data_IF_273202655465
#
_entry.id   IF_273202655465
#
_cell.length_a   1.000
_cell.length_b   1.000
_cell.length_c   1.000
_cell.angle_alpha   90.00
_cell.angle_beta   90.00
_cell.angle_gamma   90.00
#
_symmetry.space_group_name_H-M   'P 1'
#
loop_
_entity.id
_entity.type
_entity.pdbx_description
1 polymer ?
#
# COMPACT_ATOMS: atom_id res chain seq x y z
N UNK A 1 -39.67 34.44 6.20
CA UNK A 1 -38.75 35.05 7.58
C UNK A 1 -37.89 34.23 7.93
N UNK A 2 -38.15 33.38 8.29
CA UNK A 2 -36.80 32.36 8.89
C UNK A 2 -35.94 31.88 8.14
N UNK A 3 -35.71 31.49 7.07
CA UNK A 3 -35.36 30.95 6.31
C UNK A 3 -33.71 32.20 5.62
N UNK A 4 -34.42 33.37 5.39
CA UNK A 4 -33.79 34.40 5.03
C UNK A 4 -32.84 34.41 6.52
N UNK A 5 -33.34 34.05 7.49
CA UNK A 5 -32.14 34.61 9.06
C UNK A 5 -31.04 33.57 8.63
N UNK A 6 -31.56 31.76 8.78
CA UNK A 6 -30.90 30.80 8.34
C UNK A 6 -29.96 31.20 7.71
N UNK A 7 -30.07 31.11 6.81
CA UNK A 7 -29.15 31.95 5.25
C UNK A 7 -27.93 32.52 5.34
N UNK A 8 -28.59 34.03 5.80
CA UNK A 8 -27.58 34.42 6.64
C UNK A 8 -26.68 34.51 7.24
N UNK A 9 -27.26 33.70 8.41
CA UNK A 9 -26.40 33.07 9.64
C UNK A 9 -25.20 31.83 8.97
N UNK A 10 -25.30 31.19 7.78
CA UNK A 10 -24.70 30.27 7.33
C UNK A 10 -23.59 31.26 6.69
N UNK A 11 -24.37 31.65 5.66
CA UNK A 11 -23.05 32.65 4.40
C UNK A 11 -22.19 33.49 5.63
N UNK A 12 -22.64 33.92 6.78
CA UNK A 12 -21.48 34.65 7.50
C UNK A 12 -20.80 34.25 8.69
N UNK A 13 -20.75 32.50 8.78
CA UNK A 13 -19.83 31.79 9.42
C UNK A 13 -18.57 32.28 8.55
N UNK A 14 -17.49 32.64 9.53
CA UNK A 14 -15.96 32.63 8.92
C UNK A 14 -15.54 31.04 9.81
N UNK A 15 -14.41 30.50 8.45
CA UNK A 15 -14.19 29.27 9.25
C UNK A 15 -12.68 28.87 7.80
N UNK A 16 -11.97 28.69 9.03
CA UNK A 16 -10.40 27.58 8.00
C UNK A 16 -11.05 26.56 7.59
N UNK A 17 -11.59 26.39 6.62
CA UNK A 17 -11.65 25.15 6.13
C UNK A 17 -11.01 23.95 6.02
N UNK A 18 -9.38 24.34 5.76
CA UNK A 18 -8.15 23.48 5.76
C UNK A 18 -8.07 22.96 7.41
N UNK A 19 -8.07 24.27 8.16
CA UNK A 19 -7.65 23.69 9.74
C UNK A 19 -8.67 22.78 10.27
N UNK A 20 -9.61 23.01 10.24
CA UNK A 20 -11.12 22.19 10.74
C UNK A 20 -11.13 21.03 10.49
N UNK A 21 -10.54 20.13 9.27
CA UNK A 21 -10.54 18.99 8.26
C UNK A 21 -8.74 18.59 8.76
N UNK A 22 -7.85 18.85 9.66
CA UNK A 22 -6.57 18.27 9.54
C UNK A 22 -6.63 17.65 10.80
N UNK A 23 -6.37 16.42 10.37
CA UNK A 23 -6.16 15.83 11.84
C UNK A 23 -4.57 15.19 11.47
N UNK A 24 -4.35 15.39 12.57
CA UNK A 24 -2.40 14.92 13.14
C UNK A 24 -1.97 14.25 14.21
N UNK A 25 -1.67 12.60 13.54
CA UNK A 25 -1.01 11.39 13.94
C UNK A 25 0.01 11.65 15.11
N UNK A 26 0.61 10.36 15.29
CA UNK A 26 1.65 10.42 16.18
C UNK A 26 2.48 11.16 15.17
N UNK A 27 3.90 11.66 16.49
CA UNK A 27 4.94 12.32 16.15
C UNK A 27 6.06 11.57 16.83
N UNK A 28 7.49 11.35 15.73
CA UNK A 28 8.57 10.40 16.42
C UNK A 28 9.87 10.95 16.60
N UNK A 29 10.30 11.12 17.39
CA UNK A 29 12.07 11.17 17.00
C UNK A 29 12.80 11.08 15.76
N UNK A 30 13.64 11.47 15.23
CA UNK A 30 14.58 10.58 14.06
C UNK A 30 15.37 9.59 14.90
N UNK A 31 15.08 8.38 14.94
CA UNK A 31 16.14 7.30 14.80
C UNK A 31 16.52 6.53 13.79
N UNK A 32 17.90 6.69 13.23
CA UNK A 32 18.30 5.86 12.56
C UNK A 32 18.82 4.78 13.04
N UNK A 33 18.45 3.55 12.81
CA UNK A 33 19.09 2.45 13.57
C UNK A 33 19.26 1.30 12.08
N UNK A 34 20.42 1.01 11.66
CA UNK A 34 20.54 -0.25 10.97
C UNK A 34 21.68 -1.57 11.51
N UNK A 35 20.81 -2.26 11.30
CA UNK A 35 21.49 -3.84 12.16
C UNK A 35 21.58 -4.73 11.01
N UNK A 36 22.89 -5.75 11.37
CA UNK A 36 23.04 -6.79 10.49
C UNK A 36 23.18 -8.04 10.86
N UNK A 37 22.41 -9.14 10.81
CA UNK A 37 22.39 -10.35 11.29
C UNK A 37 22.66 -11.45 10.10
N UNK A 38 23.26 -12.36 10.56
CA UNK A 38 23.88 -13.66 9.81
C UNK A 38 22.92 -14.58 10.27
N UNK A 39 21.93 -15.39 9.27
CA UNK A 39 21.18 -16.46 9.22
C UNK A 39 22.24 -17.25 8.40
N UNK A 40 21.52 -18.74 8.82
CA UNK A 40 22.35 -19.70 8.04
C UNK A 40 22.72 -19.72 6.53
N UNK A 41 22.00 -18.59 6.11
CA UNK A 41 22.04 -18.66 4.42
C UNK A 41 22.50 -17.55 3.88
N UNK A 42 21.88 -16.39 5.03
CA UNK A 42 22.47 -15.59 4.29
C UNK A 42 22.82 -14.21 5.33
N UNK A 43 22.94 -12.91 4.73
CA UNK A 43 23.05 -12.36 5.62
C UNK A 43 21.89 -10.86 5.71
N UNK A 44 21.14 -10.69 6.57
CA UNK A 44 20.20 -10.00 6.24
C UNK A 44 20.31 -8.45 7.53
N UNK A 45 20.33 -7.66 6.56
CA UNK A 45 20.59 -6.21 7.03
C UNK A 45 18.91 -5.42 7.45
N UNK A 46 18.41 -5.04 8.82
CA UNK A 46 17.34 -4.46 8.69
C UNK A 46 17.67 -2.66 8.62
N UNK A 47 17.16 -1.83 8.18
CA UNK A 47 17.19 -0.33 8.13
C UNK A 47 16.23 0.15 8.76
N UNK A 48 15.73 0.72 10.04
CA UNK A 48 14.90 1.18 10.34
C UNK A 48 14.91 3.19 10.41
N UNK A 49 14.30 3.60 9.32
CA UNK A 49 13.89 5.20 9.26
C UNK A 49 12.70 5.42 9.57
N UNK A 50 12.72 6.97 10.08
CA UNK A 50 11.63 7.62 10.46
C UNK A 50 11.05 8.14 8.92
N UNK A 51 9.80 8.10 8.46
CA UNK A 51 9.01 8.63 7.66
C UNK A 51 7.88 9.03 7.95
N UNK A 52 7.38 10.09 7.42
CA UNK A 52 6.22 11.08 7.66
C UNK A 52 5.06 10.66 6.13
N UNK A 53 4.00 10.04 6.51
CA UNK A 53 2.93 9.97 5.48
C UNK A 53 1.46 11.21 5.80
N UNK A 54 1.51 11.80 4.61
CA UNK A 54 0.36 12.87 4.74
C UNK A 54 -0.21 12.58 3.21
N UNK A 55 -2.00 12.85 3.95
CA UNK A 55 -3.05 12.40 2.10
C UNK A 55 -3.63 13.82 2.40
N UNK A 56 -4.25 13.60 1.47
CA UNK A 56 -5.40 14.71 0.97
C UNK A 56 -5.93 14.10 0.66
N UNK A 57 -7.82 14.28 1.11
CA UNK A 57 -9.08 13.56 0.15
C UNK A 57 -9.87 14.03 0.90
N UNK A 58 -10.79 14.09 -0.44
CA UNK A 58 -12.39 14.34 -0.42
C UNK A 58 -13.27 12.75 -0.44
N UNK A 59 -12.87 11.85 -0.76
CA UNK A 59 -13.30 10.47 -1.00
C UNK A 59 -13.23 9.97 0.44
N UNK A 60 -14.12 9.80 1.23
CA UNK A 60 -14.10 9.19 2.96
C UNK A 60 -14.85 7.68 2.31
N UNK A 61 -14.15 6.35 2.88
CA UNK A 61 -14.65 5.14 2.85
C UNK A 61 -15.28 5.15 4.05
N UNK A 62 -16.97 4.09 3.74
CA UNK A 62 -17.88 4.14 3.90
C UNK A 62 -17.57 2.47 5.28
N UNK A 63 -17.36 2.35 6.00
CA UNK A 63 -17.50 1.82 6.80
C UNK A 63 -18.60 1.01 7.65
N UNK A 64 -19.11 -0.37 8.15
CA UNK A 64 -20.48 -0.82 8.16
C UNK A 64 -21.13 -0.28 9.93
N UNK A 65 -19.82 0.35 10.70
CA UNK A 65 -20.45 1.35 11.45
C UNK A 65 -21.36 2.50 11.68
N UNK A 66 -21.33 3.34 10.10
CA UNK A 66 -22.03 4.51 10.15
C UNK A 66 -23.12 4.40 9.21
N UNK A 67 -23.24 3.50 8.25
CA UNK A 67 -24.63 3.53 7.05
C UNK A 67 -25.79 4.46 8.14
N UNK A 68 -26.40 4.36 8.88
CA UNK A 68 -27.30 4.95 9.03
C UNK A 68 -27.16 5.98 9.08
N UNK A 69 -26.05 6.62 9.25
CA UNK A 69 -26.06 8.45 8.80
C UNK A 69 -25.35 8.90 7.68
N UNK A 70 -25.23 8.26 6.53
CA UNK A 70 -24.32 8.27 5.73
C UNK A 70 -24.97 7.97 4.23
N UNK A 71 -25.77 8.65 4.20
CA UNK A 71 -27.06 8.93 2.74
C UNK A 71 -26.49 10.51 2.07
N UNK A 72 -27.43 10.36 0.84
CA UNK A 72 -26.78 11.44 -0.02
C UNK A 72 -27.48 12.48 0.88
N UNK A 73 -27.13 13.96 1.02
CA UNK A 73 -28.02 14.87 1.47
C UNK A 73 -28.11 14.97 2.61
N UNK A 74 -27.20 13.95 3.59
CA UNK A 74 -27.51 14.40 5.40
C UNK A 74 -26.59 15.61 5.58
N UNK A 75 -26.73 15.57 6.76
CA UNK A 75 -26.17 17.10 6.86
C UNK A 75 -25.47 16.74 8.63
N UNK A 76 -24.05 16.46 8.38
CA UNK A 76 -23.22 16.69 9.21
C UNK A 76 -22.54 17.60 9.54
N UNK A 77 -22.45 17.25 11.08
CA UNK A 77 -21.41 18.37 11.59
C UNK A 77 -19.85 18.03 11.74
N UNK A 78 -19.24 19.37 11.55
CA UNK A 78 -17.63 19.56 11.48
C UNK A 78 -17.17 19.62 12.45
N UNK A 79 -16.75 18.38 13.08
CA UNK A 79 -16.04 18.58 14.25
C UNK A 79 -15.24 16.97 14.39
N UNK A 80 -14.69 16.37 15.38
CA UNK A 80 -13.81 15.59 15.58
C UNK A 80 -14.85 14.09 15.40
N UNK A 81 -15.36 13.82 15.51
CA UNK A 81 -16.39 12.29 14.87
C UNK A 81 -16.40 13.09 13.37
N UNK A 82 -16.39 13.60 12.64
CA UNK A 82 -15.94 13.52 11.11
C UNK A 82 -14.74 13.50 10.89
N UNK A 83 -13.92 13.75 11.75
CA UNK A 83 -12.38 13.37 11.15
C UNK A 83 -12.23 11.81 12.23
N UNK A 84 -12.67 11.57 12.88
CA UNK A 84 -12.80 10.14 12.93
C UNK A 84 -13.57 8.89 11.96
N UNK A 85 -14.01 9.15 11.15
CA UNK A 85 -15.33 8.57 10.35
C UNK A 85 -16.42 8.47 10.80
N UNK A 86 -17.06 8.50 11.92
CA UNK A 86 -18.25 8.61 12.81
C UNK A 86 -18.59 9.76 13.02
N UNK A 87 -19.14 10.19 12.10
CA UNK A 87 -19.80 11.61 12.07
C UNK A 87 -21.51 11.72 12.41
N UNK A 88 -21.39 13.12 13.25
CA UNK A 88 -22.61 13.46 14.20
C UNK A 88 -23.78 13.88 13.03
N UNK A 89 -24.99 13.05 13.11
CA UNK A 89 -25.86 13.66 11.63
C UNK A 89 -26.84 15.00 12.64
N UNK A 90 -26.83 15.81 11.91
CA UNK A 90 -27.93 17.00 12.58
C UNK A 90 -29.00 16.81 12.03
N UNK A 91 -29.88 15.97 12.77
CA UNK A 91 -31.39 16.14 12.88
C UNK A 91 -32.03 17.49 12.92
N UNK A 92 -32.76 17.41 11.86
CA UNK A 92 -33.58 18.55 11.92
C UNK A 92 -34.91 18.55 10.58
N UNK A 93 -35.78 19.63 10.74
CA UNK A 93 -36.87 19.06 9.99
C UNK A 93 -36.31 19.90 8.32
N UNK A 94 -35.95 18.86 7.17
CA UNK A 94 -35.22 18.75 5.94
C UNK A 94 -36.58 19.71 4.89
N UNK A 95 -35.99 19.90 4.24
CA UNK A 95 -36.56 21.02 2.72
C UNK A 95 -36.57 19.78 1.49
N UNK A 96 -37.22 19.56 1.16
CA UNK A 96 -37.49 18.43 -0.60
C UNK A 96 -36.03 18.54 -1.01
N UNK A 97 -35.56 17.63 -1.67
CA UNK A 97 -34.31 17.87 -1.98
C UNK A 97 -34.40 17.16 -3.49
N UNK A 98 -33.38 17.22 -4.38
CA UNK A 98 -33.17 16.78 -6.13
C UNK A 98 -31.81 16.34 -5.76
N UNK A 99 -31.87 14.88 -6.15
CA UNK A 99 -30.61 14.40 -6.56
C UNK A 99 -30.81 13.30 -7.54
N UNK A 100 -29.66 13.38 -8.37
CA UNK A 100 -29.13 12.93 -9.46
C UNK A 100 -28.14 11.33 -9.25
N UNK A 101 -28.82 10.28 -10.48
CA UNK A 101 -28.08 9.04 -10.24
C UNK A 101 -27.57 8.72 -11.39
N UNK A 102 -26.33 8.54 -11.87
CA UNK A 102 -24.99 8.43 -12.86
C UNK A 102 -25.38 6.82 -13.57
N UNK A 103 -26.09 6.53 -13.38
CA UNK A 103 -26.31 5.02 -14.52
C UNK A 103 -26.68 5.05 -15.70
N UNK A 104 -26.35 4.37 -16.59
CA UNK A 104 -26.57 4.92 -18.25
C UNK A 104 -27.47 4.21 -18.86
N UNK A 105 -28.07 4.99 -19.72
CA UNK A 105 -29.57 4.82 -20.41
C UNK A 105 -30.60 4.97 -19.27
N UNK A 106 -30.69 5.87 -19.17
CA UNK A 106 -31.64 6.94 -18.56
C UNK A 106 -31.57 7.92 -19.66
N UNK A 107 -33.30 8.39 -19.47
CA UNK A 107 -33.35 9.76 -20.42
C UNK A 107 -32.95 11.06 -18.96
N UNK A 108 -32.38 12.12 -19.59
CA UNK A 108 -32.24 13.27 -18.97
C UNK A 108 -33.65 13.30 -17.46
N UNK A 109 -34.54 12.88 -17.74
CA UNK A 109 -35.79 13.29 -16.51
C UNK A 109 -35.80 12.10 -15.70
N UNK A 110 -35.15 10.66 -16.05
CA UNK A 110 -35.03 9.23 -15.57
C UNK A 110 -33.93 9.53 -14.06
N UNK A 111 -33.71 10.51 -14.47
CA UNK A 111 -31.40 10.29 -14.02
C UNK A 111 -32.02 11.27 -12.06
N UNK A 112 -33.46 11.96 -12.00
CA UNK A 112 -33.53 12.89 -10.90
C UNK A 112 -34.62 12.09 -10.07
N UNK A 113 -33.82 12.37 -8.96
CA UNK A 113 -34.89 11.87 -7.92
C UNK A 113 -35.27 13.14 -7.18
N UNK A 114 -36.62 13.12 -6.31
CA UNK A 114 -37.02 14.62 -5.77
C UNK A 114 -37.57 13.47 -4.64
N UNK A 115 -37.24 13.81 -3.31
CA UNK A 115 -37.23 13.08 -2.03
C UNK A 115 -37.76 14.58 -1.03
N UNK A 116 -39.27 13.94 -0.46
CA UNK A 116 -39.78 15.35 -0.14
C UNK A 116 -39.57 15.61 1.48
N UNK A 117 -38.86 14.53 2.01
CA UNK A 117 -38.84 14.29 4.09
C UNK A 117 -37.09 13.70 3.26
N UNK A 118 -35.98 14.34 3.29
CA UNK A 118 -34.67 13.65 2.92
C UNK A 118 -34.19 13.22 4.50
N UNK A 119 -34.51 11.68 4.83
CA UNK A 119 -33.89 10.59 5.96
C UNK A 119 -32.93 9.73 5.17
N UNK A 120 -32.35 8.97 5.82
CA UNK A 120 -31.99 7.52 5.36
C UNK A 120 -33.03 6.98 4.32
N UNK A 121 -33.71 6.50 5.18
CA UNK A 121 -34.85 5.33 4.60
C UNK A 121 -35.44 5.72 3.43
N UNK A 122 -35.93 7.38 3.44
CA UNK A 122 -36.74 8.08 2.43
C UNK A 122 -35.68 8.06 0.76
N UNK A 123 -34.72 8.88 1.28
CA UNK A 123 -33.49 8.68 0.37
C UNK A 123 -32.98 7.27 -0.25
N UNK A 124 -32.94 6.13 0.65
CA UNK A 124 -32.13 4.62 0.14
C UNK A 124 -33.58 4.37 -0.12
N UNK A 125 -34.86 4.17 -0.04
CA UNK A 125 -35.89 4.11 -0.62
C UNK A 125 -36.15 4.43 -1.98
N UNK A 126 -36.15 5.97 -2.40
CA UNK A 126 -36.08 6.40 -3.93
C UNK A 126 -35.11 5.99 -4.67
N UNK A 127 -33.77 5.93 -4.00
CA UNK A 127 -32.66 4.91 -4.93
C UNK A 127 -33.20 3.81 -5.06
N UNK A 128 -33.39 2.50 -4.21
CA UNK A 128 -33.55 1.69 -4.73
C UNK A 128 -35.17 1.32 -5.88
N UNK A 129 -35.71 2.46 -5.29
CA UNK A 129 -37.43 2.20 -6.69
C UNK A 129 -36.33 2.39 -8.00
N UNK A 130 -35.75 3.69 -7.70
CA UNK A 130 -35.19 3.60 -9.39
C UNK A 130 -34.23 2.71 -10.14
N UNK A 131 -33.37 1.77 -9.00
CA UNK A 131 -32.54 0.95 -9.44
C UNK A 131 -33.61 -0.29 -9.76
N UNK A 132 -34.18 -0.29 -8.91
CA UNK A 132 -35.59 -1.23 -9.48
C UNK A 132 -36.34 -1.34 -11.21
N UNK A 133 -36.08 -0.06 -11.35
CA UNK A 133 -36.65 -0.03 -12.54
C UNK A 133 -35.59 -0.01 -13.77
N UNK A 134 -34.94 1.04 -13.59
CA UNK A 134 -33.48 0.58 -14.27
C UNK A 134 -32.86 -0.62 -14.45
N UNK A 135 -33.04 -2.02 -13.66
CA UNK A 135 -32.56 -3.30 -14.12
C UNK A 135 -33.35 -3.88 -14.74
N UNK A 136 -35.18 -3.40 -14.80
CA UNK A 136 -36.40 -4.06 -15.72
C UNK A 136 -35.81 -3.11 -16.95
N UNK A 137 -35.73 -1.96 -17.40
CA UNK A 137 -35.74 -1.06 -18.54
C UNK A 137 -34.40 -1.24 -19.43
N UNK A 138 -33.53 -1.32 -18.54
CA UNK A 138 -32.18 -0.97 -18.85
C UNK A 138 -31.08 -2.07 -18.67
N UNK A 139 -30.97 -2.49 -17.35
CA UNK A 139 -30.13 -3.56 -16.79
C UNK A 139 -30.00 -4.67 -17.84
N UNK A 140 -31.09 -5.29 -17.99
CA UNK A 140 -30.68 -6.57 -19.26
C UNK A 140 -29.98 -6.66 -20.44
N UNK A 141 -29.76 -5.46 -20.67
CA UNK A 141 -29.58 -4.64 -22.56
C UNK A 141 -28.34 -4.06 -21.87
N UNK A 142 -27.71 -3.63 -21.17
CA UNK A 142 -26.75 -3.38 -20.80
C UNK A 142 -25.54 -3.35 -19.94
N UNK A 143 -24.41 -3.59 -19.95
CA UNK A 143 -23.57 -4.40 -19.14
C UNK A 143 -22.49 -2.79 -18.49
N UNK A 144 -22.86 -2.71 -17.53
CA UNK A 144 -22.45 -1.69 -16.72
C UNK A 144 -21.08 -2.44 -16.08
N UNK A 145 -19.88 -2.02 -16.66
CA UNK A 145 -18.76 -2.37 -15.77
C UNK A 145 -18.29 -1.64 -14.61
N UNK A 146 -18.11 -2.16 -13.55
CA UNK A 146 -17.73 -1.04 -12.61
C UNK A 146 -16.46 0.03 -12.61
N UNK A 147 -16.74 1.01 -12.41
CA UNK A 147 -15.50 1.57 -12.44
C UNK A 147 -14.23 1.20 -11.16
N UNK A 148 -13.55 1.27 -11.62
CA UNK A 148 -12.59 0.32 -10.56
C UNK A 148 -11.43 1.64 -10.13
N UNK A 149 -11.11 1.55 -8.83
CA UNK A 149 -10.20 2.16 -8.37
C UNK A 149 -9.27 1.07 -7.21
N UNK A 150 -8.08 1.80 -7.11
CA UNK A 150 -7.39 0.88 -5.89
C UNK A 150 -6.39 1.67 -5.35
N UNK A 151 -5.70 1.30 -4.71
CA UNK A 151 -4.73 2.39 -3.65
C UNK A 151 -3.69 1.27 -2.85
N UNK A 152 -2.72 1.11 -3.09
CA UNK A 152 -1.75 0.61 -2.00
C UNK A 152 -1.01 1.11 -1.39
N UNK A 153 -0.68 0.37 -0.26
CA UNK A 153 0.69 1.23 0.95
C UNK A 153 1.38 -0.28 1.47
N UNK A 154 2.71 -0.09 2.08
CA UNK A 154 3.49 -1.20 2.64
C UNK A 154 3.25 -0.92 3.50
N UNK A 155 2.84 -1.74 4.78
CA UNK A 155 2.29 -1.63 6.47
C UNK A 155 3.54 -1.57 6.90
N UNK A 156 3.33 -0.53 8.15
CA UNK A 156 4.48 -0.47 8.64
C UNK A 156 3.84 0.18 9.77
N UNK A 157 2.49 0.74 10.38
CA UNK A 157 1.82 0.80 11.62
C UNK A 157 0.50 1.40 11.21
N UNK A 158 -0.17 0.81 12.55
CA UNK A 158 -1.55 0.84 12.37
C UNK A 158 -2.19 2.52 11.68
N UNK A 159 -1.41 3.35 12.32
CA UNK A 159 -2.10 5.12 12.11
C UNK A 159 -1.01 5.20 11.06
N UNK A 160 -0.33 4.28 10.45
CA UNK A 160 0.34 5.05 8.92
C UNK A 160 -1.01 4.57 7.80
N UNK A 161 -1.75 3.48 8.11
CA UNK A 161 -2.83 2.46 7.50
C UNK A 161 -3.99 3.09 7.38
N UNK A 162 -3.81 3.81 9.08
CA UNK A 162 -5.61 5.12 9.36
C UNK A 162 -4.98 6.60 8.23
N UNK A 163 -4.25 6.61 8.51
CA UNK A 163 -3.86 8.02 7.47
C UNK A 163 -3.89 7.31 5.82
N UNK A 164 -3.41 5.89 5.51
CA UNK A 164 -3.87 5.99 4.06
C UNK A 164 -5.44 6.18 3.74
N UNK A 165 -5.96 4.70 4.70
CA UNK A 165 -7.19 4.14 4.30
C UNK A 165 -8.42 5.14 4.82
N UNK A 166 -8.38 6.03 6.10
CA UNK A 166 -9.47 6.77 6.86
C UNK A 166 -9.23 5.93 8.32
N UNK A 167 -9.43 7.26 9.29
CA UNK A 167 -9.64 6.87 10.91
C UNK A 167 -10.27 5.46 11.46
N UNK A 168 -11.11 5.37 10.71
CA UNK A 168 -11.91 3.67 10.61
C UNK A 168 -11.48 2.82 10.31
N UNK A 169 -10.22 2.54 9.22
CA UNK A 169 -9.70 1.56 8.87
C UNK A 169 -9.47 0.70 9.98
N UNK A 170 -9.14 0.61 11.32
CA UNK A 170 -8.42 0.06 12.36
C UNK A 170 -9.32 -1.58 12.74
N UNK A 171 -10.93 -1.37 12.46
CA UNK A 171 -11.51 -2.44 12.74
C UNK A 171 -11.07 -3.38 11.26
N UNK A 172 -11.30 -2.63 10.30
CA UNK A 172 -11.03 -3.84 8.80
C UNK A 172 -9.53 -4.42 9.04
N UNK A 173 -8.04 -3.37 9.88
CA UNK A 173 -7.03 -3.75 9.78
C UNK A 173 -6.93 -4.77 10.97
N UNK A 174 -7.80 -5.06 11.72
CA UNK A 174 -7.57 -6.15 12.75
C UNK A 174 -8.29 -7.58 12.31
N UNK A 175 -9.43 -7.25 11.26
CA UNK A 175 -9.83 -8.14 10.39
C UNK A 175 -9.01 -8.79 9.34
N UNK A 176 -8.29 -8.47 8.74
CA UNK A 176 -6.81 -8.43 8.50
C UNK A 176 -5.73 -9.29 8.84
N UNK A 177 -5.69 -9.14 10.55
CA UNK A 177 -4.66 -9.43 10.80
C UNK A 177 -3.13 -9.67 10.55
N UNK A 178 -3.11 -7.82 10.51
CA UNK A 178 -1.54 -7.47 9.81
C UNK A 178 -0.41 -7.55 11.31
N UNK A 179 0.79 -8.50 10.91
CA UNK A 179 0.96 -8.93 11.77
C UNK A 179 2.51 -7.61 11.91
N UNK A 180 2.33 -6.57 12.26
CA UNK A 180 3.28 -5.60 12.53
C UNK A 180 4.84 -5.86 13.09
N UNK A 181 4.53 -7.21 14.13
CA UNK A 181 5.73 -7.59 14.91
C UNK A 181 6.90 -8.20 13.48
N UNK A 182 6.38 -8.71 13.01
CA UNK A 182 7.37 -9.33 11.87
C UNK A 182 7.56 -8.70 10.44
N UNK A 183 6.54 -7.39 10.23
CA UNK A 183 7.42 -6.33 9.48
C UNK A 183 8.54 -5.59 10.42
N UNK A 184 8.33 -5.23 11.46
CA UNK A 184 9.71 -4.29 12.69
C UNK A 184 10.84 -5.63 12.84
N UNK A 185 10.86 -6.99 12.57
CA UNK A 185 11.88 -7.77 12.83
C UNK A 185 12.35 -8.23 11.14
N UNK A 186 11.94 -7.71 9.98
CA UNK A 186 12.28 -7.94 8.77
C UNK A 186 12.07 -9.90 8.81
N UNK A 187 11.07 -10.02 9.55
CA UNK A 187 10.59 -11.95 8.66
C UNK A 187 9.77 -11.45 7.69
N UNK A 188 9.20 -10.33 8.13
CA UNK A 188 7.66 -10.31 6.35
C UNK A 188 8.04 -9.16 6.31
N UNK A 189 7.36 -9.10 4.64
CA UNK A 189 7.21 -7.52 4.17
C UNK A 189 5.27 -8.12 3.75
N UNK A 190 4.73 -7.07 4.36
CA UNK A 190 3.23 -7.04 4.08
C UNK A 190 2.06 -5.58 3.41
N UNK A 191 1.95 -6.05 2.53
CA UNK A 191 1.17 -4.99 1.71
C UNK A 191 -0.31 -4.68 1.50
N UNK A 192 -0.89 -3.29 2.00
CA UNK A 192 -2.48 -3.61 1.89
C UNK A 192 -2.89 -2.95 0.80
N UNK A 193 -3.99 -3.49 0.37
CA UNK A 193 -4.34 -3.02 -0.97
C UNK A 193 -6.07 -2.43 -0.87
N UNK A 194 -6.74 -1.54 -1.04
CA UNK A 194 -7.82 -0.83 -1.15
C UNK A 194 -8.14 -0.78 -2.46
N UNK A 195 -9.34 -1.84 -2.97
CA UNK A 195 -10.03 -1.89 -3.96
C UNK A 195 -11.24 -1.17 -3.79
N UNK A 196 -11.73 -0.27 -5.07
CA UNK A 196 -13.14 -0.01 -5.08
C UNK A 196 -13.64 -0.23 -6.53
N UNK A 197 -14.61 -0.76 -6.34
CA UNK A 197 -15.68 -1.52 -7.58
C UNK A 197 -17.06 -0.43 -7.55
N UNK A 198 -16.68 1.21 -8.05
CA UNK A 198 -18.02 1.86 -8.50
C UNK A 198 -18.82 1.11 -9.16
N UNK A 199 -20.34 0.94 -8.82
CA UNK A 199 -21.07 0.88 -10.01
C UNK A 199 -22.29 1.91 -9.91
N UNK A 200 -22.73 2.73 -9.46
CA UNK A 200 -22.73 4.27 -9.86
C UNK A 200 -22.83 4.93 -8.64
N UNK A 201 -23.04 6.41 -8.75
CA UNK A 201 -22.98 6.86 -7.76
C UNK A 201 -23.97 8.24 -7.69
N UNK A 202 -24.44 8.31 -6.30
CA UNK A 202 -25.81 9.17 -6.15
C UNK A 202 -25.43 10.74 -5.49
N UNK A 203 -25.79 11.65 -6.54
CA UNK A 203 -25.22 13.02 -6.31
C UNK A 203 -26.39 13.95 -5.67
N UNK A 204 -25.95 15.26 -5.00
CA UNK A 204 -26.68 15.91 -4.77
C UNK A 204 -26.83 17.33 -5.41
N UNK A 205 -28.00 17.91 -6.08
CA UNK A 205 -27.43 18.86 -6.86
C UNK A 205 -26.94 20.58 -6.15
N UNK A 206 -26.55 21.09 -7.01
CA UNK A 206 -25.84 22.24 -6.00
C UNK A 206 -26.69 23.15 -5.15
N UNK A 207 -26.58 23.26 -3.65
CA UNK A 207 -27.50 24.03 -3.17
C UNK A 207 -27.33 25.45 -3.45
N UNK A 208 -28.28 26.43 -4.05
CA UNK A 208 -28.30 27.45 -4.86
C UNK A 208 -27.90 28.35 -3.37
N UNK A 209 -28.97 28.16 -2.20
CA UNK A 209 -28.66 29.00 -0.95
C UNK A 209 -28.74 28.15 0.03
N UNK A 210 -28.03 28.14 1.10
CA UNK A 210 -27.54 27.78 2.50
C UNK A 210 -28.59 27.18 3.39
N UNK A 211 -29.46 28.12 2.99
CA UNK A 211 -31.28 27.87 3.42
C UNK A 211 -31.73 26.84 2.79
N UNK A 212 -32.00 26.66 1.89
CA UNK A 212 -33.14 26.19 1.29
C UNK A 212 -33.16 24.77 1.21
N UNK A 213 -31.80 24.19 2.20
CA UNK A 213 -31.68 22.55 3.08
C UNK A 213 -32.78 22.23 4.00
N UNK A 214 -33.32 23.80 4.46
CA UNK A 214 -34.42 23.42 5.46
C UNK A 214 -35.82 23.86 5.55
N UNK A 215 -36.51 23.50 6.40
CA UNK A 215 -38.15 23.64 6.69
C UNK A 215 -38.51 24.68 6.96
N UNK A 216 -39.15 25.75 6.87
CA UNK A 216 -38.93 27.51 7.43
C UNK A 216 -39.41 27.07 8.97
N UNK A 217 -39.69 25.65 9.39
CA UNK A 217 -39.71 25.86 10.96
C UNK A 217 -38.28 25.57 11.82
N UNK A 218 -37.26 25.41 10.95
CA UNK A 218 -35.82 25.74 11.45
C UNK A 218 -35.35 27.01 11.68
N UNK A 219 -35.06 27.20 13.60
CA UNK A 219 -34.41 28.44 13.01
C UNK A 219 -32.71 28.50 13.58
N UNK A 220 -32.31 29.81 13.64
CA UNK A 220 -30.89 30.23 13.90
C UNK A 220 -30.53 29.65 15.32
N UNK A 221 -31.82 30.19 16.59
CA UNK A 221 -31.56 29.57 17.78
C UNK A 221 -31.40 27.96 17.92
N UNK A 222 -32.51 27.74 16.80
CA UNK A 222 -32.51 26.10 17.51
C UNK A 222 -30.74 25.52 16.86
N UNK A 223 -30.36 26.21 15.54
CA UNK A 223 -28.86 25.28 15.10
C UNK A 223 -28.17 25.57 16.53
N UNK A 224 -27.85 27.30 16.98
CA UNK A 224 -27.49 27.67 18.06
C UNK A 224 -27.52 26.31 19.26
N UNK A 225 -28.40 26.16 19.57
CA UNK A 225 -28.79 25.23 20.48
C UNK A 225 -27.83 23.94 20.38
N UNK A 226 -28.13 23.20 18.92
CA UNK A 226 -27.56 22.11 18.62
C UNK A 226 -25.89 22.34 18.53
N UNK A 227 -25.51 23.12 18.91
CA UNK A 227 -24.03 23.53 19.20
C UNK A 227 -23.33 23.99 17.47
N UNK A 228 -24.51 24.77 16.97
CA UNK A 228 -24.01 24.72 15.40
C UNK A 228 -23.14 26.38 15.15
N UNK A 229 -22.40 26.66 14.90
CA UNK A 229 -21.29 27.53 14.78
C UNK A 229 -20.28 27.70 14.03
N UNK A 230 -19.12 29.05 13.49
CA UNK A 230 -18.53 29.48 12.95
C UNK A 230 -16.94 27.78 13.60
N UNK A 231 -17.02 27.69 14.50
CA UNK A 231 -15.99 26.65 14.90
C UNK A 231 -16.57 25.32 14.59
N UNK A 232 -17.80 25.30 14.53
CA UNK A 232 -18.37 23.88 14.24
C UNK A 232 -19.57 23.76 13.06
N UNK A 233 -18.97 24.09 11.67
CA UNK A 233 -19.81 24.37 10.25
C UNK A 233 -20.26 23.03 10.35
N UNK A 234 -21.42 23.21 9.36
CA UNK A 234 -22.29 22.38 8.65
C UNK A 234 -21.66 21.68 7.18
N UNK A 235 -21.46 20.74 7.26
CA UNK A 235 -21.51 19.95 5.69
C UNK A 235 -22.46 19.17 5.47
N UNK A 236 -22.96 18.64 4.36
CA UNK A 236 -23.87 17.90 3.26
C UNK A 236 -22.74 17.23 2.39
N UNK A 237 -23.23 15.91 2.60
CA UNK A 237 -22.59 14.62 1.80
C UNK A 237 -23.33 15.05 0.15
N UNK A 238 -22.54 15.32 -0.41
CA UNK A 238 -22.93 15.96 -1.61
C UNK A 238 -22.74 14.25 -2.79
N UNK A 239 -22.71 13.72 -2.33
CA UNK A 239 -22.04 12.51 -3.35
C UNK A 239 -22.01 10.94 -2.66
N UNK A 240 -22.41 9.90 -2.91
CA UNK A 240 -22.66 8.61 -2.31
C UNK A 240 -22.32 7.77 -3.75
N UNK A 241 -20.83 7.12 -3.72
CA UNK A 241 -20.82 6.05 -4.16
C UNK A 241 -21.12 4.21 -4.17
N UNK A 242 -21.65 3.97 -4.92
CA UNK A 242 -22.26 2.52 -4.42
C UNK A 242 -21.68 1.80 -5.22
N UNK A 243 -21.65 0.29 -4.67
CA UNK A 243 -20.47 -0.61 -4.88
C UNK A 243 -19.91 -1.64 -4.14
N UNK A 244 -19.15 -2.11 -4.47
CA UNK A 244 -18.37 -3.13 -3.76
C UNK A 244 -16.79 -2.60 -3.60
N UNK A 245 -16.22 -2.83 -2.41
CA UNK A 245 -14.64 -2.75 -1.81
C UNK A 245 -14.43 -3.77 -1.15
N UNK A 246 -13.00 -4.12 -1.61
CA UNK A 246 -12.23 -4.92 -1.28
C UNK A 246 -10.73 -4.67 -0.37
N UNK A 247 -10.06 -4.52 0.84
CA UNK A 247 -9.42 -4.72 1.42
C UNK A 247 -8.35 -5.76 1.10
N UNK A 248 -7.37 -6.42 0.69
CA UNK A 248 -6.61 -6.82 0.71
C UNK A 248 -5.01 -7.06 1.57
N UNK A 249 -4.85 -7.96 1.72
CA UNK A 249 -3.16 -7.78 2.49
C UNK A 249 -2.73 -9.64 1.94
N UNK A 250 -1.54 -8.67 1.17
CA UNK A 250 -0.69 -9.59 0.46
C UNK A 250 0.43 -9.72 1.26
N UNK A 251 0.88 -10.74 2.01
CA UNK A 251 1.92 -11.53 2.90
C UNK A 251 2.66 -12.06 2.49
N UNK A 252 4.54 -12.01 2.54
CA UNK A 252 5.45 -12.79 2.41
C UNK A 252 6.26 -12.99 3.66
N UNK A 253 6.61 -13.74 3.60
CA UNK A 253 8.32 -14.39 4.34
C UNK A 253 9.90 -13.95 3.28
N UNK A 254 9.58 -13.51 2.00
CA UNK A 254 10.15 -13.21 1.09
C UNK A 254 11.22 -11.84 1.54
N UNK A 255 12.48 -11.53 1.69
CA UNK A 255 13.25 -10.49 2.21
C UNK A 255 13.60 -9.43 0.68
N UNK A 256 13.17 -10.33 -0.49
CA UNK A 256 13.58 -9.85 -2.09
C UNK A 256 13.09 -8.18 -2.05
N UNK A 257 14.02 -7.19 -2.90
CA UNK A 257 13.52 -5.86 -3.10
C UNK A 257 12.67 -5.76 -4.00
N UNK A 258 11.96 -6.99 -4.89
CA UNK A 258 11.23 -7.02 -5.69
C UNK A 258 10.00 -7.27 -5.23
N UNK A 259 9.59 -8.00 -3.83
CA UNK A 259 7.90 -7.87 -3.31
C UNK A 259 6.78 -7.08 -3.75
N UNK A 260 7.41 -5.67 -3.92
CA UNK A 260 6.48 -4.30 -4.15
C UNK A 260 5.78 -4.89 -5.49
N UNK A 261 7.16 -5.07 -6.62
CA UNK A 261 6.44 -5.61 -7.98
C UNK A 261 5.90 -6.45 -8.48
N UNK A 262 6.50 -7.64 -7.43
CA UNK A 262 5.88 -8.53 -7.70
C UNK A 262 4.15 -8.90 -7.45
N UNK A 263 4.04 -7.68 -6.10
CA UNK A 263 2.32 -7.86 -5.87
C UNK A 263 1.93 -6.76 -6.84
N UNK A 264 2.06 -5.84 -7.47
CA UNK A 264 1.85 -5.00 -8.22
C UNK A 264 1.81 -5.81 -10.15
N UNK A 265 2.31 -6.60 -10.05
CA UNK A 265 2.33 -7.43 -11.03
C UNK A 265 1.06 -8.20 -11.06
N UNK A 266 0.58 -8.52 -9.92
CA UNK A 266 -0.85 -9.71 -9.88
C UNK A 266 -1.34 -8.88 -9.75
N UNK A 267 -1.54 -7.61 -8.84
CA UNK A 267 -2.81 -6.93 -9.10
C UNK A 267 -3.76 -6.20 -10.28
N UNK A 268 -2.03 -5.83 -11.33
CA UNK A 268 -2.30 -5.99 -12.79
C UNK A 268 -2.69 -7.03 -13.94
N UNK A 269 -2.85 -8.48 -12.85
CA UNK A 269 -3.35 -9.20 -14.03
C UNK A 269 -2.16 -9.79 -15.03
N UNK A 270 -1.37 -9.40 -14.67
CA UNK A 270 -0.08 -10.03 -15.80
C UNK A 270 0.29 -11.30 -15.05
N UNK A 271 0.37 -12.52 -16.11
CA UNK A 271 0.83 -14.06 -16.03
C UNK A 271 2.51 -13.81 -15.90
N UNK A 272 3.04 -14.03 -14.50
CA UNK A 272 4.41 -14.38 -14.21
C UNK A 272 4.79 -15.60 -14.99
N UNK A 273 5.76 -15.90 -15.23
CA UNK A 273 6.53 -16.78 -15.77
C UNK A 273 7.19 -17.76 -14.75
N UNK A 274 6.88 -18.93 -14.74
CA UNK A 274 7.37 -19.91 -14.24
C UNK A 274 8.95 -19.69 -14.38
N UNK A 275 9.78 -19.76 -12.96
CA UNK A 275 10.96 -20.27 -12.52
C UNK A 275 11.32 -18.56 -12.28
N UNK A 276 10.78 -17.46 -12.17
CA UNK A 276 11.35 -16.00 -11.98
C UNK A 276 10.77 -15.71 -10.20
N UNK A 277 11.98 -14.76 -10.02
CA UNK A 277 11.52 -14.87 -8.69
C UNK A 277 10.56 -14.06 -8.24
N UNK A 278 10.16 -13.07 -9.35
CA UNK A 278 8.19 -12.89 -8.63
C UNK A 278 7.43 -13.78 -8.44
N UNK A 279 7.34 -15.25 -9.28
CA UNK A 279 6.90 -16.39 -9.09
C UNK A 279 7.09 -17.14 -7.33
N UNK A 280 8.47 -17.37 -7.39
CA UNK A 280 8.76 -17.76 -5.97
C UNK A 280 8.51 -16.53 -4.73
N UNK A 281 8.42 -15.20 -4.91
CA UNK A 281 7.92 -14.23 -4.32
C UNK A 281 6.09 -14.75 -3.55
N UNK A 282 5.49 -14.84 -4.96
CA UNK A 282 3.91 -14.77 -5.35
C UNK A 282 3.46 -16.58 -4.18
N UNK A 283 4.27 -17.24 -4.98
CA UNK A 283 4.03 -18.96 -4.40
C UNK A 283 4.17 -18.75 -3.06
N UNK A 284 4.81 -17.90 -1.93
CA UNK A 284 5.42 -17.67 -0.66
C UNK A 284 4.40 -16.56 0.09
N UNK A 285 3.17 -15.88 -1.03
CA UNK A 285 2.66 -15.05 -0.14
C UNK A 285 1.10 -15.75 0.03
N UNK A 286 0.98 -15.63 1.46
CA UNK A 286 -0.32 -15.47 1.24
C UNK A 286 -1.52 -14.21 1.47
N UNK A 287 -2.61 -14.52 1.50
CA UNK A 287 -3.54 -13.46 1.29
C UNK A 287 -4.62 -13.19 2.33
N UNK A 288 -5.26 -12.47 2.51
CA UNK A 288 -6.46 -12.40 3.39
C UNK A 288 -7.14 -11.03 3.14
N UNK A 289 -8.34 -11.11 2.74
CA UNK A 289 -9.29 -10.18 2.65
C UNK A 289 -10.67 -9.68 3.05
N UNK A 290 -10.76 -8.85 3.21
CA UNK A 290 -11.51 -8.16 3.58
C UNK A 290 -13.15 -7.19 2.69
N UNK A 291 -14.13 -8.17 2.59
CA UNK A 291 -15.35 -7.41 1.51
C UNK A 291 -16.26 -6.91 2.17
N UNK A 292 -16.42 -5.61 1.50
CA UNK A 292 -17.48 -4.76 1.98
C UNK A 292 -18.26 -4.42 0.88
N UNK A 293 -19.97 -5.33 0.99
CA UNK A 293 -20.76 -4.86 0.02
C UNK A 293 -20.32 -5.80 -1.03
N UNK A 294 -21.85 -6.23 -1.70
CA UNK A 294 -21.94 -7.41 -2.60
C UNK A 294 -23.60 -7.90 -1.98
N UNK A 295 -23.75 -8.35 -1.03
CA UNK A 295 -24.92 -9.41 -0.38
C UNK A 295 -25.44 -8.51 0.69
N UNK A 296 -27.20 -8.52 0.24
CA UNK A 296 -28.01 -7.07 1.17
C UNK A 296 -28.12 -8.17 2.55
N UNK A 297 -27.85 -9.71 2.68
CA UNK A 297 -28.08 -9.97 4.08
C UNK A 297 -26.76 -10.36 4.81
N UNK A 298 -25.42 -10.38 4.09
CA UNK A 298 -24.13 -10.84 5.15
C UNK A 298 -23.81 -9.49 5.25
N UNK A 299 -22.90 -9.34 6.41
CA UNK A 299 -21.88 -7.94 6.95
C UNK A 299 -20.81 -8.23 6.39
N UNK A 300 -19.34 -7.42 6.70
CA UNK A 300 -18.10 -7.80 6.26
C UNK A 300 -17.70 -8.85 5.96
N UNK A 301 -17.04 -9.76 5.07
CA UNK A 301 -17.09 -11.43 4.68
C UNK A 301 -15.54 -10.83 4.60
N UNK A 302 -14.72 -12.18 5.41
CA UNK A 302 -13.47 -12.20 6.03
C UNK A 302 -13.02 -14.09 4.76
N UNK A 303 -12.26 -13.61 4.05
CA UNK A 303 -11.76 -14.49 2.99
C UNK A 303 -10.03 -15.03 3.34
N UNK A 304 -9.68 -16.08 3.42
CA UNK A 304 -7.97 -16.14 3.25
C UNK A 304 -7.64 -17.54 2.35
N UNK A 305 -6.60 -17.21 1.51
CA UNK A 305 -6.46 -17.95 0.88
C UNK A 305 -4.61 -17.54 0.32
N UNK A 306 -4.70 -18.14 -1.38
CA UNK A 306 -3.70 -17.69 -2.15
C UNK A 306 -3.44 -16.75 -3.13
N UNK A 307 -2.31 -16.53 -3.65
CA UNK A 307 -1.98 -15.47 -4.89
C UNK A 307 -3.52 -15.33 -6.02
N UNK A 308 -3.80 -16.71 -6.20
CA UNK A 308 -5.17 -17.21 -7.18
C UNK A 308 -6.33 -16.70 -6.86
N UNK A 309 -6.68 -16.09 -5.43
CA UNK A 309 -7.68 -16.14 -5.39
C UNK A 309 -8.05 -14.68 -5.74
N UNK A 310 -7.24 -13.81 -5.59
CA UNK A 310 -7.47 -12.25 -6.35
C UNK A 310 -7.51 -12.43 -7.60
N UNK A 311 -7.22 -12.70 -8.24
CA UNK A 311 -8.15 -12.34 -9.34
C UNK A 311 -9.90 -12.92 -9.66
N UNK A 312 -10.05 -13.52 -8.92
CA UNK A 312 -11.32 -14.15 -8.44
C UNK A 312 -12.19 -12.69 -7.94
N UNK A 313 -11.53 -12.75 -6.92
CA UNK A 313 -11.91 -11.13 -5.66
C UNK A 313 -12.28 -10.06 -6.99
N UNK A 314 -11.24 -10.16 -7.90
CA UNK A 314 -11.43 -9.06 -8.44
C UNK A 314 -12.53 -8.66 -9.70
N UNK A 315 -12.85 -10.26 -9.93
CA UNK A 315 -13.88 -10.28 -11.37
C UNK A 315 -15.56 -10.37 -10.64
N UNK A 316 -15.46 -10.75 -9.15
CA UNK A 316 -16.82 -10.78 -9.04
C UNK A 316 -17.79 -9.81 -9.04
N UNK A 317 -17.28 -8.58 -8.87
CA UNK A 317 -17.77 -7.56 -8.62
C UNK A 317 -17.57 -6.21 -9.84
N UNK A 318 -16.89 -7.35 -11.25
CA UNK A 318 -16.62 -5.99 -11.86
C UNK A 318 -17.81 -5.83 -13.10
N UNK A 319 -19.32 -6.44 -12.86
CA UNK A 319 -20.21 -6.02 -13.05
C UNK A 319 -21.47 -5.44 -12.32
N UNK A 320 -22.05 -4.87 -12.54
CA UNK A 320 -23.16 -4.36 -11.65
C UNK A 320 -24.56 -5.27 -12.38
N UNK A 321 -24.97 -5.78 -11.47
CA UNK A 321 -26.00 -6.88 -11.43
C UNK A 321 -27.36 -6.62 -10.76
N UNK A 322 -28.54 -6.77 -10.73
CA UNK A 322 -29.70 -6.74 -9.60
C UNK A 322 -29.57 -7.33 -8.03
N UNK A 323 -28.72 -8.83 -8.34
CA UNK A 323 -28.27 -9.67 -7.57
C UNK A 323 -27.29 -8.96 -6.59
N UNK A 324 -26.39 -8.28 -7.17
CA UNK A 324 -25.37 -7.09 -6.15
C UNK A 324 -25.86 -5.73 -6.36
N UNK A 325 -26.71 -5.06 -5.30
CA UNK A 325 -27.11 -3.68 -5.96
C UNK A 325 -26.23 -2.63 -5.51
N UNK A 326 -24.99 -3.35 -5.18
CA UNK A 326 -24.19 -2.47 -4.28
C UNK A 326 -24.81 -1.93 -3.12
N UNK A 327 -23.29 -1.54 -1.90
CA UNK A 327 -23.48 -0.95 -1.14
C UNK A 327 -22.92 0.50 -0.90
N UNK A 328 -23.08 1.47 -0.21
CA UNK A 328 -22.07 2.37 0.14
C UNK A 328 -21.02 1.98 0.44
N UNK A 329 -20.10 2.94 -0.32
CA UNK A 329 -18.32 2.34 -0.17
C UNK A 329 -17.88 3.57 0.25
N UNK A 330 -18.28 4.73 -0.98
CA UNK A 330 -17.17 6.17 0.01
C UNK A 330 -18.63 6.99 0.12
N UNK A 331 -18.26 8.77 0.55
CA UNK A 331 -18.89 9.17 0.30
C UNK A 331 -18.15 10.43 0.01
N UNK A 332 -18.62 11.82 -0.56
CA UNK A 332 -17.82 12.79 -0.69
C UNK A 332 -18.95 13.80 0.15
N UNK A 333 -17.99 15.08 1.00
CA UNK A 333 -18.68 16.12 1.95
C UNK A 333 -18.34 17.19 1.31
N UNK A 334 -19.71 18.41 1.03
CA UNK A 334 -19.29 19.74 1.01
C UNK A 334 -19.83 20.62 1.83
N UNK A 335 -18.96 21.62 2.08
CA UNK A 335 -19.69 22.77 3.29
C UNK A 335 -21.04 23.48 2.84
N UNK A 336 -22.10 23.58 3.90
CA UNK A 336 -23.54 24.16 3.38
C UNK A 336 -23.41 25.91 2.83
N UNK A 337 -21.97 25.88 3.37
CA UNK A 337 -21.88 27.57 3.35
C UNK A 337 -22.10 27.68 1.62
N UNK A 338 -20.97 27.32 1.17
CA UNK A 338 -20.27 27.69 -0.30
C UNK A 338 -20.51 26.64 -1.11
N UNK A 339 -20.99 25.27 -0.97
CA UNK A 339 -20.63 24.18 -1.90
C UNK A 339 -19.22 23.61 -2.39
N UNK A 340 -18.16 24.10 -1.46
CA UNK A 340 -17.06 23.38 -1.44
C UNK A 340 -16.62 22.08 -0.97
N UNK A 341 -16.03 21.66 -1.74
CA UNK A 341 -15.30 20.43 -1.18
C UNK A 341 -14.99 20.08 0.07
N UNK A 342 -15.18 19.21 0.56
CA UNK A 342 -14.32 19.13 2.16
C UNK A 342 -13.52 18.45 2.11
N UNK A 343 -11.95 18.36 2.30
CA UNK A 343 -10.81 17.71 2.41
C UNK A 343 -10.56 17.72 3.30
N UNK A 344 -9.75 16.35 3.71
CA UNK A 344 -9.27 15.58 4.95
C UNK A 344 -7.75 15.40 4.82
N UNK A 345 -7.08 16.29 6.05
CA UNK A 345 -5.87 16.47 5.34
C UNK A 345 -5.23 15.74 6.93
N UNK A 346 -4.29 14.13 6.68
CA UNK A 346 -4.27 13.44 7.80
C UNK A 346 -2.86 13.56 7.45
N UNK A 347 -2.01 13.35 8.57
CA UNK A 347 -0.52 12.90 8.30
C UNK A 347 -0.56 12.31 10.18
N UNK A 348 0.79 11.51 9.92
CA UNK A 348 1.77 10.66 10.81
C UNK A 348 2.83 10.03 10.38
N UNK A 349 3.88 10.47 11.30
CA UNK A 349 4.96 9.82 11.60
C UNK A 349 5.16 8.49 11.68
N UNK A 350 5.33 7.51 11.42
CA UNK A 350 6.12 6.21 11.53
C UNK A 350 7.53 5.43 10.95
N UNK A 351 8.01 4.69 11.74
CA UNK A 351 9.32 3.93 11.32
C UNK A 351 8.88 2.71 10.52
N UNK A 352 9.56 3.27 9.10
CA UNK A 352 9.44 2.67 7.93
C UNK A 352 10.89 1.57 8.25
N UNK A 353 10.48 0.13 7.99
CA UNK A 353 11.24 -1.22 8.35
C UNK A 353 12.01 -1.53 7.07
N UNK A 354 12.79 -1.50 6.38
CA UNK A 354 13.26 -1.66 5.55
C UNK A 354 14.36 -3.23 5.38
N UNK A 355 14.33 -4.23 4.46
CA UNK A 355 14.82 -5.76 5.00
C UNK A 355 16.17 -5.58 3.46
N UNK A 356 17.09 -6.06 3.37
CA UNK A 356 17.96 -6.21 2.52
C UNK A 356 18.72 -7.44 2.60
N UNK A 357 18.42 -8.71 2.00
CA UNK A 357 19.24 -9.63 2.25
C UNK A 357 20.23 -10.20 1.07
N UNK A 358 21.15 -10.76 1.52
CA UNK A 358 22.75 -11.19 0.93
C UNK A 358 22.98 -12.70 1.48
N UNK A 359 22.55 -13.12 -0.19
CA UNK A 359 22.80 -14.76 0.06
C UNK A 359 24.11 -15.18 0.60
N UNK A 360 24.71 -16.21 0.60
CA UNK A 360 26.14 -16.70 1.41
C UNK A 360 26.74 -17.41 -0.53
N UNK A 361 27.75 -17.09 -0.44
CA UNK A 361 28.18 -17.59 -2.04
C UNK A 361 29.18 -18.28 -1.70
N UNK A 362 30.22 -18.83 -2.75
CA UNK A 362 30.77 -19.76 -2.84
C UNK A 362 32.26 -19.33 -3.64
N UNK A 363 33.49 -19.35 -3.53
CA UNK A 363 34.41 -19.31 -4.56
C UNK A 363 35.33 -20.24 -4.35
N UNK A 364 35.49 -21.22 -5.45
CA UNK A 364 36.00 -22.01 -5.99
C UNK A 364 37.25 -22.00 -6.93
N UNK A 365 38.55 -22.57 -7.06
CA UNK A 365 39.54 -21.94 -7.05
C UNK A 365 40.00 -23.94 -7.78
N UNK A 366 40.40 -23.51 -9.07
CA UNK A 366 40.97 -24.76 -9.64
C UNK A 366 42.47 -24.30 -10.44
N UNK A 367 43.04 -24.93 -10.16
CA UNK A 367 44.61 -24.96 -10.47
C UNK A 367 45.22 -26.56 -11.19
N UNK A 368 45.34 -26.47 -12.19
CA UNK A 368 45.45 -27.39 -13.56
C UNK A 368 47.13 -27.19 -14.14
N UNK A 369 47.13 -26.11 -14.36
CA UNK A 369 48.82 -25.48 -14.56
C UNK A 369 50.17 -26.24 -14.80
N UNK A 370 50.54 -26.24 -15.44
CA UNK A 370 52.10 -26.86 -15.42
C UNK A 370 52.94 -25.88 -14.81
N UNK A 371 52.66 -25.08 -13.69
CA UNK A 371 53.66 -24.18 -12.96
C UNK A 371 52.74 -23.86 -11.56
N UNK A 372 53.80 -23.16 -10.24
CA UNK A 372 53.51 -23.19 -9.48
C UNK A 372 52.57 -21.34 -9.34
N UNK A 373 51.45 -21.65 -8.76
CA UNK A 373 50.78 -20.70 -8.58
C UNK A 373 50.60 -20.15 -6.79
N UNK A 374 50.56 -18.69 -7.02
CA UNK A 374 50.07 -18.08 -5.50
C UNK A 374 48.48 -17.39 -5.78
N UNK A 375 47.88 -17.41 -4.94
CA UNK A 375 46.71 -16.22 -4.80
C UNK A 375 46.96 -15.21 -3.82
N UNK A 376 45.74 -14.39 -3.60
CA UNK A 376 46.05 -13.21 -2.97
C UNK A 376 44.45 -12.63 -2.72
N UNK A 377 43.88 -13.45 -2.16
CA UNK A 377 42.36 -13.49 -1.95
C UNK A 377 41.60 -12.92 -0.71
N UNK A 378 41.23 -11.38 -0.58
CA UNK A 378 41.21 -10.26 0.43
C UNK A 378 39.58 -9.71 0.31
N UNK A 379 39.06 -9.59 1.35
CA UNK A 379 37.81 -8.99 1.53
C UNK A 379 37.39 -8.62 3.33
N UNK A 380 36.34 -7.64 2.92
CA UNK A 380 36.26 -6.97 4.15
C UNK A 380 34.74 -7.83 4.64
N UNK A 381 34.70 -8.04 6.07
CA UNK A 381 32.94 -8.29 6.73
C UNK A 381 32.72 -7.52 6.83
N UNK A 382 31.02 -7.32 6.50
CA UNK A 382 30.44 -6.46 6.84
C UNK A 382 29.36 -6.50 8.18
N UNK A 383 29.83 -5.33 9.26
CA UNK A 383 28.79 -5.59 10.73
C UNK A 383 28.51 -4.39 10.80
N UNK A 384 27.55 -3.98 11.77
CA UNK A 384 27.03 -2.86 12.66
C UNK A 384 27.09 -2.59 13.41
N UNK A 385 27.92 -1.55 14.47
CA UNK A 385 27.58 -1.34 15.88
C UNK A 385 26.56 -0.88 16.43
N UNK A 386 26.28 -0.79 18.15
CA UNK A 386 25.15 -0.58 18.32
C UNK A 386 24.75 0.80 18.31
N UNK A 387 25.27 1.68 17.57
CA UNK A 387 24.67 2.83 16.84
C UNK A 387 24.49 2.55 15.70
N UNK A 388 24.57 1.34 14.76
CA UNK A 388 23.84 1.24 13.38
C UNK A 388 25.38 2.12 12.68
N UNK A 389 26.39 2.20 12.78
CA UNK A 389 27.72 2.46 11.84
C UNK A 389 27.90 1.14 11.67
N UNK A 390 28.42 1.42 10.26
CA UNK A 390 29.11 0.28 9.20
C UNK A 390 30.54 0.03 9.83
N UNK A 391 30.99 -0.96 10.38
CA UNK A 391 32.19 -1.50 10.64
C UNK A 391 32.47 -2.43 9.52
N UNK A 392 33.75 -2.23 8.54
CA UNK A 392 34.59 -3.19 8.05
C UNK A 392 35.54 -3.86 8.28
N UNK A 393 35.74 -4.96 8.11
CA UNK A 393 36.32 -5.73 9.05
C UNK A 393 37.60 -6.85 7.78
N UNK A 394 38.67 -6.65 8.20
CA UNK A 394 39.59 -6.87 6.50
C UNK A 394 39.87 -8.29 7.01
N UNK A 395 39.79 -9.22 5.87
CA UNK A 395 40.17 -10.87 6.51
C UNK A 395 40.64 -11.25 4.73
N UNK A 396 41.70 -11.82 5.18
CA UNK A 396 42.36 -12.48 4.14
C UNK A 396 42.34 -14.40 4.27
N UNK A 397 42.58 -14.69 2.61
CA UNK A 397 42.87 -16.47 2.62
C UNK A 397 43.48 -16.83 3.10
N UNK A 398 43.34 -17.78 3.91
CA UNK A 398 44.55 -18.31 4.88
C UNK A 398 46.09 -19.12 4.46
N UNK A 399 45.64 -19.27 2.69
CA UNK A 399 46.95 -19.42 2.12
C UNK A 399 47.42 -18.53 0.73
N UNK A 400 47.39 -17.32 1.18
CA UNK A 400 47.86 -16.37 0.48
C UNK A 400 49.34 -16.29 0.60
N UNK A 401 49.65 -16.44 -0.59
CA UNK A 401 50.99 -16.19 -1.06
C UNK A 401 51.72 -17.59 -1.05
N UNK A 402 50.81 -18.83 -0.50
CA UNK A 402 51.58 -20.17 -0.64
C UNK A 402 51.74 -20.70 -2.13
N UNK A 403 53.01 -21.41 -1.97
CA UNK A 403 53.15 -22.20 -3.68
C UNK A 403 52.38 -23.23 -3.37
N UNK A 404 51.54 -23.28 -4.76
CA UNK A 404 50.43 -24.36 -4.81
C UNK A 404 50.73 -25.09 -6.34
N UNK A 405 51.12 -26.27 -5.99
CA UNK A 405 50.97 -26.77 -7.75
C UNK A 405 49.82 -27.68 -8.48
N UNK A 406 50.12 -27.88 -9.50
CA UNK A 406 48.75 -29.01 -10.10
C UNK A 406 48.87 -30.14 -9.61
N UNK A 407 47.55 -31.22 -9.42
CA UNK A 407 46.34 -30.57 -9.24
C UNK A 407 45.67 -30.23 -8.20
N UNK A 408 45.20 -28.44 -7.67
CA UNK A 408 44.95 -28.11 -7.02
C UNK A 408 43.46 -27.49 -6.92
N UNK A 409 42.82 -27.92 -5.74
CA UNK A 409 41.00 -27.57 -5.86
C UNK A 409 40.90 -26.75 -4.52
N UNK A 410 39.96 -25.84 -4.16
CA UNK A 410 39.47 -25.29 -3.05
C UNK A 410 38.20 -24.74 -3.20
N UNK A 411 37.35 -24.65 -2.05
CA UNK A 411 36.79 -24.00 -2.36
C UNK A 411 36.12 -22.98 -0.69
N UNK A 412 36.14 -21.86 -0.81
CA UNK A 412 36.03 -20.66 -0.07
C UNK A 412 34.54 -20.51 0.10
N UNK A 413 34.18 -20.64 1.47
CA UNK A 413 32.62 -19.98 1.68
C UNK A 413 32.97 -18.64 2.02
N UNK A 414 31.78 -18.10 1.35
CA UNK A 414 31.77 -16.14 1.82
C UNK A 414 30.29 -16.00 2.50
N UNK A 415 30.08 -15.77 3.21
CA UNK A 415 28.97 -14.83 4.22
C UNK A 415 28.88 -14.10 3.19
N UNK A 416 27.10 -14.05 3.15
CA UNK A 416 26.79 -12.66 2.86
C UNK A 416 26.90 -11.33 3.31
N UNK A 417 27.58 -10.95 4.32
CA UNK A 417 27.89 -10.15 4.62
C UNK A 417 29.77 -9.30 4.43
N UNK A 418 30.12 -10.58 3.22
CA UNK A 418 31.40 -10.21 2.46
C UNK A 418 30.91 -8.99 1.34
N UNK A 419 32.02 -7.92 1.87
CA UNK A 419 32.50 -7.30 0.64
C UNK A 419 33.59 -6.43 0.21
N UNK A 420 33.62 -5.98 -1.19
CA UNK A 420 35.18 -5.96 -1.52
C UNK A 420 36.18 -6.83 -1.98
N UNK A 421 35.62 -7.64 -2.20
CA UNK A 421 36.06 -8.74 -2.71
C UNK A 421 37.44 -9.01 -3.72
N UNK A 422 38.42 -8.82 -3.25
CA UNK A 422 39.70 -8.95 -4.19
C UNK A 422 40.73 -10.43 -4.34
N UNK A 423 40.74 -10.63 -5.78
CA UNK A 423 41.18 -12.06 -6.05
C UNK A 423 42.44 -11.40 -7.07
N UNK A 424 43.47 -11.50 -6.49
CA UNK A 424 45.06 -12.01 -7.64
C UNK A 424 45.26 -12.67 -7.46
N UNK A 425 45.91 -13.64 -9.04
CA UNK A 425 46.71 -15.19 -9.07
C UNK A 425 47.90 -14.31 -9.92
N UNK A 426 49.37 -15.20 -9.18
CA UNK A 426 50.59 -15.34 -10.08
C UNK A 426 50.76 -16.41 -9.91
N UNK A 427 51.71 -16.64 -11.37
CA UNK A 427 52.34 -17.89 -11.84
C UNK A 427 53.76 -17.53 -11.65
N UNK A 428 54.55 -18.98 -11.60
CA UNK A 428 55.97 -18.48 -11.36
C UNK A 428 56.65 -19.14 -12.74
N UNK A 429 57.13 -17.50 -13.60
CA UNK A 429 57.69 -17.84 -14.37
C UNK A 429 58.92 -18.73 -15.08
N UNK A 430 59.72 -19.03 -13.74
CA UNK A 430 60.74 -19.59 -13.53
C UNK A 430 62.10 -18.59 -14.06
N UNK A 431 61.96 -17.20 -14.55
CA UNK A 431 62.54 -16.16 -15.24
C UNK A 431 62.95 -15.34 -14.43
N UNK A 432 64.67 -15.36 -14.05
CA UNK A 432 65.22 -14.01 -12.90
C UNK A 432 65.06 -12.90 -13.32
N UNK A 433 64.52 -12.29 -14.44
CA UNK A 433 63.91 -11.04 -14.72
C UNK A 433 62.20 -10.61 -14.22
N UNK A 434 61.72 -11.74 -14.49
CA UNK A 434 60.38 -11.71 -13.90
C UNK A 434 59.74 -13.04 -13.23
N UNK A 435 60.24 -13.24 -12.48
CA UNK A 435 59.84 -14.84 -11.64
C UNK A 435 58.43 -14.50 -11.19
N UNK A 436 57.38 -14.11 -11.12
CA UNK A 436 56.16 -13.70 -11.05
C UNK A 436 55.31 -13.22 -12.17
N UNK A 437 54.29 -13.39 -12.47
CA UNK A 437 53.53 -13.10 -13.69
C UNK A 437 51.98 -12.91 -12.98
N UNK A 438 51.54 -11.98 -13.41
CA UNK A 438 50.10 -11.81 -12.80
C UNK A 438 48.88 -12.59 -14.31
N UNK A 439 48.84 -13.42 -13.48
CA UNK A 439 47.48 -13.91 -14.41
C UNK A 439 45.95 -13.81 -14.59
N UNK A 440 45.50 -13.41 -13.22
CA UNK A 440 44.58 -12.40 -12.62
C UNK A 440 44.25 -11.42 -11.96
N UNK A 441 43.61 -10.57 -12.18
CA UNK A 441 43.73 -9.29 -10.99
C UNK A 441 42.55 -8.72 -11.05
N UNK A 442 41.82 -8.91 -10.25
CA UNK A 442 39.99 -8.01 -10.05
C UNK A 442 39.66 -7.83 -8.77
N UNK A 443 39.33 -6.46 -8.08
CA UNK A 443 38.81 -6.01 -7.61
C UNK A 443 37.36 -6.01 -6.64
N UNK A 444 36.49 -5.50 -6.45
CA UNK A 444 35.48 -5.46 -5.68
C UNK A 444 34.37 -6.45 -6.98
N UNK A 445 34.65 -7.48 -6.95
CA UNK A 445 34.18 -8.40 -7.06
C UNK A 445 32.45 -9.02 -6.71
N UNK A 446 31.46 -8.89 -7.11
CA UNK A 446 30.23 -9.40 -6.77
C UNK A 446 30.40 -10.54 -6.40
N UNK A 447 29.45 -10.81 -4.72
CA UNK A 447 29.57 -12.30 -4.24
C UNK A 447 27.82 -12.49 -5.11
N UNK A 448 28.38 -13.51 -6.27
CA UNK A 448 27.40 -14.62 -6.24
C UNK A 448 27.17 -15.94 -5.86
N UNK A 449 26.45 -16.46 -6.10
CA UNK A 449 26.02 -17.64 -5.50
C UNK A 449 27.29 -18.99 -5.44
N UNK A 450 27.77 -19.20 -6.75
CA UNK A 450 29.11 -19.76 -6.81
C UNK A 450 29.83 -18.93 -8.10
N UNK A 451 31.20 -18.55 -7.59
CA UNK A 451 32.76 -18.54 -8.72
C UNK A 451 33.48 -19.32 -8.92
N UNK A 452 33.68 -19.59 -9.96
CA UNK A 452 34.86 -20.73 -9.98
C UNK A 452 35.94 -19.78 -10.87
N UNK A 453 37.30 -19.82 -10.66
CA UNK A 453 38.03 -19.42 -11.04
C UNK A 453 38.88 -20.36 -11.30
N UNK A 454 39.03 -20.77 -12.70
CA UNK A 454 40.04 -21.95 -12.95
C UNK A 454 41.51 -21.24 -13.88
N UNK A 455 42.53 -22.31 -13.46
CA UNK A 455 43.78 -21.71 -14.16
C UNK A 455 44.09 -22.87 -14.93
N UNK A 456 45.12 -23.00 -16.01
CA UNK A 456 45.74 -24.06 -16.32
C UNK A 456 46.85 -23.61 -17.47
N UNK A 457 47.37 -24.48 -18.54
CA UNK A 457 48.26 -24.05 -19.62
C UNK A 457 49.50 -24.14 -19.12
N UNK A 458 50.72 -23.43 -18.99
CA UNK A 458 52.33 -23.86 -19.06
C UNK A 458 52.85 -22.34 -18.98
N UNK A 459 53.78 -22.23 -18.08
CA UNK A 459 54.32 -21.00 -17.55
C UNK A 459 54.38 -19.82 -18.50
N UNK A 460 54.79 -20.07 -20.07
CA UNK A 460 54.65 -19.35 -21.24
C UNK A 460 53.05 -18.59 -21.78
N UNK A 461 52.06 -19.95 -21.31
CA UNK A 461 50.71 -19.45 -21.94
C UNK A 461 50.17 -19.73 -20.72
N UNK A 462 49.69 -19.07 -19.61
CA UNK A 462 48.59 -19.24 -18.69
C UNK A 462 47.23 -19.40 -19.26
N UNK A 463 46.62 -19.97 -18.70
CA UNK A 463 45.46 -19.22 -19.46
C UNK A 463 44.20 -19.47 -18.06
N UNK A 464 43.51 -18.72 -18.05
CA UNK A 464 41.88 -18.38 -17.03
C UNK A 464 40.63 -18.49 -17.18
N UNK A 465 39.91 -18.81 -16.59
CA UNK A 465 38.26 -18.75 -17.04
C UNK A 465 37.93 -18.17 -15.95
N UNK A 466 37.39 -17.39 -15.46
CA UNK A 466 36.14 -16.97 -14.25
C UNK A 466 34.91 -16.63 -14.53
N UNK A 467 34.18 -18.49 -14.35
CA UNK A 467 32.59 -18.73 -14.38
C UNK A 467 31.71 -18.22 -13.03
N UNK A 468 30.64 -17.80 -13.88
CA UNK A 468 29.84 -17.45 -12.73
C UNK A 468 28.91 -17.97 -12.74
N UNK A 469 28.18 -18.81 -11.71
CA UNK A 469 26.57 -19.71 -11.60
C UNK A 469 26.22 -18.61 -10.36
N UNK A 470 24.57 -18.53 -10.97
CA UNK A 470 24.11 -17.27 -10.24
C UNK A 470 22.04 -17.44 -9.80
N UNK A 471 22.13 -19.39 -10.48
CA UNK A 471 20.94 -19.69 -10.47
C UNK A 471 20.03 -19.61 -9.37
#
# INVERSE_FOLDING_TARGET
MTNKAVNDFILAMDYDKKKLLTHQGESIENRFIKEGNQLPDEFVVIERKKRSLSTNTSDISVTATNDSRLYPGALLVVDETLLENNPTLLAVDRAPMTYSIDLPGLASSDSFLQVEDPSNSSVRGAVNDLLAKWHQDYGQVNNVPARMQYEKITAHSMEQLKVKFGSDFEKTGNSLDIDFNSVHSGEKQIQIVNFKQIYYTVSVDAVKNPGDVFQDTVTVEGLRQRGISADRPLVYISSVAYGRQVYLKLETTSKSDEVEAAFEALIKGVKVAPQTEWKQILDNTEVKAVILGGDPSSGARVVTGKVDMVEDLIQEGSRFTANHPGLPISYTTSFLRDNVVATFQNSTDYVETKVTAYRNGDLLLDHSGAYVAQYYITWDELSYDYQGKEVLTPKSWNRNGQDLTAHFTTSIPLKGNVRNLSVKIRECTGLAWEWWRTIYEKTDLPLVRKRTISIWGTTLYPQVEDKVEND
#
